data_IF_720955975512
#
_entry.id   IF_720955975512
#
_cell.length_a   1.000
_cell.length_b   1.000
_cell.length_c   1.000
_cell.angle_alpha   90.00
_cell.angle_beta   90.00
_cell.angle_gamma   90.00
#
_symmetry.space_group_name_H-M   'P 1'
#
loop_
_entity.id
_entity.type
_entity.pdbx_description
1 polymer ?
#
# COMPACT_ATOMS: atom_id res chain seq x y z
N UNK A 1 17.96 -22.15 -20.30
CA UNK A 1 16.84 -21.55 -19.46
C UNK A 1 16.06 -22.11 -18.04
N UNK A 2 15.63 -23.88 -18.54
CA UNK A 2 15.09 -24.59 -17.59
C UNK A 2 15.53 -24.86 -16.60
N UNK A 3 17.46 -25.55 -16.88
CA UNK A 3 18.15 -25.69 -15.88
C UNK A 3 18.86 -24.04 -14.74
N UNK A 4 18.26 -23.33 -15.34
CA UNK A 4 18.38 -21.85 -14.67
C UNK A 4 16.84 -21.83 -13.36
N UNK A 5 15.97 -22.26 -13.84
CA UNK A 5 14.58 -21.80 -13.14
C UNK A 5 14.79 -22.63 -11.73
N UNK A 6 15.30 -23.86 -11.33
CA UNK A 6 15.41 -23.87 -9.94
C UNK A 6 16.19 -23.34 -8.82
N UNK A 7 17.26 -22.83 -9.04
CA UNK A 7 17.78 -21.77 -8.49
C UNK A 7 17.06 -20.43 -8.06
N UNK A 8 16.53 -20.48 -9.32
CA UNK A 8 15.46 -18.74 -9.28
C UNK A 8 14.76 -19.34 -8.48
N UNK A 9 14.09 -20.13 -8.45
CA UNK A 9 13.02 -20.48 -7.59
C UNK A 9 12.81 -20.36 -5.92
N UNK A 10 14.46 -20.54 -5.83
CA UNK A 10 14.72 -20.36 -4.05
C UNK A 10 14.64 -19.01 -3.58
N UNK A 11 15.33 -18.33 -4.31
CA UNK A 11 15.08 -16.79 -4.49
C UNK A 11 13.84 -16.07 -4.60
N UNK A 12 13.01 -16.26 -5.63
CA UNK A 12 11.44 -16.20 -5.85
C UNK A 12 11.12 -16.50 -4.14
N UNK A 13 11.12 -17.15 -3.70
CA UNK A 13 10.48 -17.93 -2.40
C UNK A 13 10.94 -16.80 -1.23
N UNK A 14 12.05 -16.98 -1.12
CA UNK A 14 12.70 -16.14 -0.31
C UNK A 14 11.70 -14.45 -0.11
N UNK A 15 12.31 -14.22 -1.33
CA UNK A 15 11.63 -12.82 -1.37
C UNK A 15 10.34 -12.60 -1.30
N UNK A 16 9.02 -13.88 -1.37
CA UNK A 16 8.05 -13.69 -1.04
C UNK A 16 7.71 -13.83 0.26
N UNK A 17 8.71 -14.51 0.94
CA UNK A 17 8.91 -14.76 2.56
C UNK A 17 8.71 -13.42 3.19
N UNK A 18 9.83 -12.68 2.61
CA UNK A 18 10.29 -11.33 3.48
C UNK A 18 9.33 -10.32 3.22
N UNK A 19 8.24 -10.50 1.88
CA UNK A 19 7.33 -9.47 1.47
C UNK A 19 6.09 -9.60 1.69
N UNK A 20 5.73 -10.85 2.55
CA UNK A 20 4.65 -11.33 3.64
C UNK A 20 5.13 -10.79 4.85
N UNK A 21 6.28 -10.94 5.91
CA UNK A 21 6.76 -10.51 6.86
C UNK A 21 6.91 -8.89 6.67
N UNK A 22 6.81 -8.07 5.82
CA UNK A 22 6.54 -6.90 5.97
C UNK A 22 5.39 -6.19 6.08
N UNK A 23 4.70 -7.14 4.65
CA UNK A 23 3.36 -6.78 4.43
C UNK A 23 2.66 -6.84 5.73
N UNK A 24 2.75 -8.10 6.32
CA UNK A 24 1.80 -8.30 7.95
C UNK A 24 2.34 -7.12 8.61
N UNK A 25 3.24 -6.68 8.71
CA UNK A 25 3.76 -5.76 9.86
C UNK A 25 3.18 -4.44 9.21
N UNK A 26 3.28 -4.05 8.02
CA UNK A 26 2.63 -2.80 7.51
C UNK A 26 1.03 -2.54 7.40
N UNK A 27 0.24 -3.72 7.27
CA UNK A 27 -0.81 -4.06 7.93
C UNK A 27 -0.73 -3.69 9.35
N UNK A 28 -0.38 -4.04 9.95
CA UNK A 28 -0.71 -3.47 11.49
C UNK A 28 -0.60 -1.82 11.73
N UNK A 29 0.84 -1.57 11.28
CA UNK A 29 1.15 -0.25 11.43
C UNK A 29 -0.13 0.68 11.03
N UNK A 30 -0.42 0.05 9.46
CA UNK A 30 -0.92 1.04 8.77
C UNK A 30 -2.09 1.56 8.33
N UNK A 31 -2.79 0.27 8.55
CA UNK A 31 -4.55 -0.10 8.49
C UNK A 31 -5.45 1.20 8.99
N UNK A 32 -5.58 1.54 8.04
CA UNK A 32 -7.11 2.36 7.72
C UNK A 32 -6.39 4.06 7.81
N UNK A 33 -4.93 3.95 7.79
CA UNK A 33 -4.61 5.49 7.81
C UNK A 33 -4.35 6.35 6.49
N UNK A 34 -4.22 5.04 5.14
CA UNK A 34 -4.07 5.84 4.01
C UNK A 34 -5.58 6.54 2.98
N UNK A 35 -6.15 7.32 3.98
CA UNK A 35 -7.37 7.90 3.24
C UNK A 35 -6.65 9.41 2.97
N UNK A 36 -7.29 10.19 2.37
CA UNK A 36 -7.65 11.81 1.98
C UNK A 36 -9.51 12.03 1.63
N UNK A 37 -8.93 13.59 1.81
CA UNK A 37 -10.17 14.03 1.29
C UNK A 37 -9.85 13.83 -0.05
N UNK A 38 -10.99 14.41 -1.09
CA UNK A 38 -10.87 15.04 -2.36
C UNK A 38 -11.84 15.77 -2.81
N UNK A 39 -11.65 17.11 -2.69
CA UNK A 39 -12.12 18.51 -2.75
C UNK A 39 -11.76 19.65 -3.70
N UNK A 40 -12.19 20.52 -3.80
CA UNK A 40 -11.60 22.11 -4.37
C UNK A 40 -10.66 23.01 -3.30
N UNK A 41 -10.99 22.95 -1.80
CA UNK A 41 -10.90 23.66 -0.75
C UNK A 41 -10.50 22.49 0.17
N UNK A 42 -9.14 21.62 0.39
CA UNK A 42 -9.56 20.64 1.55
C UNK A 42 -8.06 20.89 2.42
N UNK A 43 -7.46 22.44 2.17
CA UNK A 43 -6.05 22.73 3.04
C UNK A 43 -6.55 23.10 4.21
N UNK A 44 -7.66 23.19 4.53
CA UNK A 44 -8.50 23.66 6.07
C UNK A 44 -8.97 22.35 6.42
N UNK A 45 -8.77 21.36 5.80
CA UNK A 45 -9.75 19.67 6.38
C UNK A 45 -8.53 18.74 7.03
N UNK A 46 -8.80 18.87 7.85
CA UNK A 46 -7.97 17.87 8.87
C UNK A 46 -8.40 16.22 9.12
N UNK A 47 -9.76 16.50 9.55
CA UNK A 47 -10.36 15.11 9.94
C UNK A 47 -11.62 14.57 9.03
N UNK A 48 -12.22 13.12 8.61
CA UNK A 48 -13.05 12.52 7.86
C UNK A 48 -14.19 13.32 7.89
N UNK A 49 -14.91 13.79 9.40
CA UNK A 49 -15.74 14.21 9.84
C UNK A 49 -16.10 15.74 8.99
N UNK A 50 -15.18 16.42 9.03
CA UNK A 50 -14.88 18.60 8.54
C UNK A 50 -14.97 17.48 6.75
N UNK A 51 -14.57 16.78 6.00
CA UNK A 51 -14.41 16.09 4.88
C UNK A 51 -16.06 15.91 4.50
N UNK A 52 -16.47 15.23 5.04
CA UNK A 52 -17.81 14.92 5.03
C UNK A 52 -19.05 15.84 4.82
N UNK A 53 -18.45 17.07 6.03
CA UNK A 53 -19.40 18.18 6.08
C UNK A 53 -19.45 19.08 5.40
N UNK A 54 -18.23 19.27 4.73
CA UNK A 54 -17.69 20.26 3.05
C UNK A 54 -18.33 19.50 2.18
N UNK A 55 -18.92 18.47 2.25
CA UNK A 55 -19.88 17.98 0.92
C UNK A 55 -18.69 17.17 0.11
N UNK A 56 -17.66 16.69 0.31
CA UNK A 56 -16.11 16.09 0.05
C UNK A 56 -16.19 14.94 0.19
N UNK A 57 -15.41 14.18 -0.57
CA UNK A 57 -15.34 12.79 -0.88
C UNK A 57 -13.99 12.07 0.29
N UNK A 58 -14.36 11.45 0.69
CA UNK A 58 -13.10 10.70 1.78
C UNK A 58 -13.05 9.38 1.19
N UNK A 59 -11.23 9.20 0.38
CA UNK A 59 -11.04 8.23 -0.49
C UNK A 59 -9.58 7.93 0.00
N UNK A 60 -10.08 6.09 -0.36
CA UNK A 60 -8.73 5.57 -0.21
C UNK A 60 -7.24 5.45 -1.39
N UNK A 61 -6.24 5.80 -0.59
CA UNK A 61 -5.18 5.47 -1.68
C UNK A 61 -5.27 4.41 -2.45
N UNK A 62 -5.13 4.35 -4.22
CA UNK A 62 -4.46 3.21 -4.18
C UNK A 62 -3.90 2.40 -4.30
N UNK A 63 -2.87 2.79 -4.04
CA UNK A 63 -1.95 2.13 -3.13
C UNK A 63 -1.74 1.96 -1.47
N UNK A 64 -2.32 1.03 -0.43
CA UNK A 64 -2.37 1.19 1.23
C UNK A 64 -1.94 -0.18 1.46
N UNK A 65 -2.07 -0.60 2.94
CA UNK A 65 -1.98 -1.30 3.87
C UNK A 65 -3.28 -2.19 4.79
N UNK A 66 -4.51 -1.84 4.16
CA UNK A 66 -5.95 -2.17 4.72
C UNK A 66 -5.37 -3.58 4.67
N UNK A 67 -5.19 -4.69 4.03
CA UNK A 67 -5.03 -5.91 4.03
C UNK A 67 -3.88 -6.40 3.45
N UNK A 68 -3.24 -7.86 3.57
CA UNK A 68 -2.22 -8.20 3.04
C UNK A 68 -2.46 -8.63 1.42
N UNK A 69 -2.90 -8.78 1.25
CA UNK A 69 -2.91 -8.48 -0.55
C UNK A 69 -2.64 -6.77 -1.41
N UNK A 70 -3.16 -6.26 -0.89
CA UNK A 70 -2.84 -4.61 -0.89
C UNK A 70 -1.63 -4.02 -0.70
N UNK A 71 -1.00 -4.39 0.72
CA UNK A 71 0.23 -4.27 1.43
C UNK A 71 1.36 -5.11 -0.03
N UNK A 72 1.44 -6.55 0.11
CA UNK A 72 2.14 -6.82 -1.18
C UNK A 72 1.73 -6.04 -3.11
N UNK A 73 1.18 -5.87 -2.46
CA UNK A 73 1.24 -4.77 -4.06
C UNK A 73 1.74 -3.22 -3.80
N UNK A 74 1.53 -2.82 -2.79
CA UNK A 74 1.99 -1.61 -2.36
C UNK A 74 3.92 -1.60 -2.25
N UNK A 75 3.97 -2.67 -1.64
CA UNK A 75 5.32 -3.40 -0.97
C UNK A 75 5.98 -4.01 -2.94
N UNK A 76 5.98 -3.98 -3.73
CA UNK A 76 5.86 -4.97 -4.94
C UNK A 76 6.07 -3.39 -5.73
N UNK A 77 5.27 -2.41 -5.68
CA UNK A 77 5.33 -0.78 -6.61
C UNK A 77 6.77 0.21 -5.82
N UNK A 78 7.40 0.15 -4.38
CA UNK A 78 7.87 0.39 -3.57
C UNK A 78 9.37 -0.19 -4.06
N UNK A 79 9.40 -1.46 -4.22
CA UNK A 79 10.61 -2.16 -4.30
C UNK A 79 11.00 -2.19 -5.82
N UNK A 80 9.73 -1.62 -7.02
CA UNK A 80 10.54 -0.97 -8.10
C UNK A 80 10.68 -0.07 -8.46
N UNK A 81 10.94 0.96 -7.39
CA UNK A 81 10.76 2.17 -7.26
C UNK A 81 10.21 3.16 -8.57
N UNK A 82 9.39 2.80 -9.12
CA UNK A 82 8.22 3.31 -9.92
C UNK A 82 6.78 3.63 -9.11
N UNK A 83 6.83 4.95 -8.81
CA UNK A 83 5.78 5.65 -8.30
C UNK A 83 5.70 5.69 -6.69
N UNK A 84 7.23 5.45 -6.04
CA UNK A 84 7.37 5.78 -4.88
C UNK A 84 7.32 7.11 -3.97
N UNK A 85 7.32 7.83 -5.01
CA UNK A 85 7.18 9.49 -4.74
C UNK A 85 6.07 10.03 -5.08
#
# INVERSE_FOLDING_TARGET
LITSLRPIGNIVLICCAFFIVFGILGVQLFKGKFFHCEGLHVRNITNKTECLQAGYRWVRRKYNFDNLGQALMSLFVLSCKDGWV
#
